data_IF_703638523657
#
_entry.id   IF_703638523657
#
_cell.length_a   1.000
_cell.length_b   1.000
_cell.length_c   1.000
_cell.angle_alpha   90.00
_cell.angle_beta   90.00
_cell.angle_gamma   90.00
#
_symmetry.space_group_name_H-M   'P 1'
#
loop_
_entity.id
_entity.type
_entity.pdbx_description
1 polymer ?
#
# COMPACT_ATOMS: atom_id res chain seq x y z
N UNK A 1 15.06 -39.79 -19.99
CA UNK A 1 16.29 -38.73 -19.10
C UNK A 1 14.90 -38.25 -18.57
N UNK A 2 14.85 -38.48 -17.22
CA UNK A 2 13.72 -37.96 -16.33
C UNK A 2 13.96 -36.40 -15.81
N UNK A 3 13.00 -35.71 -16.18
CA UNK A 3 13.40 -34.34 -15.00
C UNK A 3 12.73 -34.37 -13.73
N UNK A 4 13.35 -34.07 -12.77
CA UNK A 4 12.91 -34.00 -11.27
C UNK A 4 11.25 -32.98 -11.17
N UNK A 5 10.13 -33.48 -11.00
CA UNK A 5 9.40 -32.28 -10.81
C UNK A 5 9.78 -31.51 -9.55
N UNK A 6 9.55 -30.06 -9.74
CA UNK A 6 9.46 -28.88 -8.48
C UNK A 6 8.70 -29.29 -7.46
N UNK A 7 8.63 -29.87 -6.34
CA UNK A 7 8.03 -29.64 -4.94
C UNK A 7 7.48 -28.79 -5.36
N UNK A 8 5.93 -28.87 -5.39
CA UNK A 8 4.59 -27.71 -5.18
C UNK A 8 4.64 -27.44 -3.81
N UNK A 9 5.10 -26.53 -3.89
CA UNK A 9 5.21 -25.85 -2.90
C UNK A 9 3.72 -24.57 -2.85
N UNK A 10 2.59 -25.40 -1.80
CA UNK A 10 1.81 -24.83 -1.80
C UNK A 10 1.74 -23.51 -1.16
N UNK A 11 0.91 -22.15 -1.63
CA UNK A 11 1.31 -21.00 -1.57
C UNK A 11 1.15 -20.67 -0.02
N UNK A 12 1.96 -19.93 0.80
CA UNK A 12 2.15 -19.86 1.91
C UNK A 12 0.77 -19.49 2.22
N UNK A 13 -0.01 -20.02 3.41
CA UNK A 13 -1.35 -19.15 3.87
C UNK A 13 -0.97 -17.59 3.96
N UNK A 14 -1.77 -16.70 3.35
CA UNK A 14 -1.86 -15.18 3.47
C UNK A 14 -1.07 -14.69 4.94
N UNK A 15 -0.07 -14.97 5.59
CA UNK A 15 0.28 -14.14 6.82
C UNK A 15 -0.27 -12.92 7.27
N UNK A 16 -1.43 -12.68 7.66
CA UNK A 16 -1.89 -11.64 8.09
C UNK A 16 -0.88 -10.78 9.61
N UNK A 17 -0.62 -9.93 9.16
CA UNK A 17 0.46 -9.02 10.12
C UNK A 17 0.12 -8.67 11.11
N UNK A 18 -0.77 -7.95 11.14
CA UNK A 18 -2.03 -6.99 11.91
C UNK A 18 -2.88 -6.92 11.64
N UNK A 19 -3.83 -6.96 12.44
CA UNK A 19 -5.19 -6.61 12.48
C UNK A 19 -5.75 -5.40 13.48
N UNK A 20 -5.96 -4.80 13.17
CA UNK A 20 -6.75 -2.91 13.14
C UNK A 20 -8.25 -3.08 13.41
N UNK A 21 -8.69 -2.67 14.29
CA UNK A 21 -10.39 -2.79 14.56
C UNK A 21 -10.54 -1.74 14.21
N UNK A 22 -11.72 -1.60 12.79
CA UNK A 22 -12.34 -0.48 12.05
C UNK A 22 -13.37 0.14 12.91
N UNK A 23 -14.57 0.48 12.51
CA UNK A 23 -15.50 0.92 13.20
C UNK A 23 -16.59 -0.37 12.65
N UNK A 24 -17.85 -0.48 13.13
CA UNK A 24 -18.76 -1.21 12.83
C UNK A 24 -18.60 -2.60 11.73
N UNK A 25 -18.36 -3.52 12.30
CA UNK A 25 -18.13 -4.73 11.81
C UNK A 25 -16.50 -4.72 10.84
N UNK A 26 -16.13 -3.80 10.60
CA UNK A 26 -14.87 -3.76 9.72
C UNK A 26 -13.58 -3.47 10.43
N UNK A 27 -12.66 -4.68 9.73
CA UNK A 27 -11.33 -4.84 10.43
C UNK A 27 -10.18 -4.66 8.94
N UNK A 28 -9.43 -4.05 9.67
CA UNK A 28 -8.10 -4.05 8.45
C UNK A 28 -7.13 -5.17 8.46
N UNK A 29 -6.62 -5.53 7.61
CA UNK A 29 -6.13 -6.95 7.72
C UNK A 29 -4.24 -6.41 7.01
N UNK A 30 -3.60 -6.44 7.37
CA UNK A 30 -2.15 -6.05 6.45
C UNK A 30 -1.83 -7.29 6.20
N UNK A 31 -1.34 -7.11 5.00
CA UNK A 31 -0.85 -8.38 4.02
C UNK A 31 0.72 -7.36 3.12
N UNK A 32 1.80 -8.25 3.45
CA UNK A 32 3.02 -7.80 3.08
C UNK A 32 3.16 -7.81 1.43
N UNK A 33 3.96 -6.24 1.03
CA UNK A 33 4.30 -6.30 -0.29
C UNK A 33 5.61 -6.68 -0.04
N UNK A 34 5.93 -7.73 -0.88
CA UNK A 34 7.87 -8.20 -1.37
C UNK A 34 8.45 -7.23 -1.95
N UNK A 35 9.36 -6.96 -2.05
CA UNK A 35 10.81 -6.42 -2.78
C UNK A 35 10.95 -7.77 -2.66
N UNK A 36 11.02 -8.32 -4.49
CA UNK A 36 11.74 -9.13 -4.70
C UNK A 36 13.51 -9.01 -5.30
N UNK A 37 13.50 -7.76 -5.10
CA UNK A 37 14.98 -7.95 -5.69
C UNK A 37 15.41 -7.74 -4.24
N UNK A 38 15.54 -7.67 -3.29
CA UNK A 38 15.85 -7.10 -1.89
C UNK A 38 15.50 -8.59 -0.82
N UNK A 39 14.35 -8.91 -1.50
CA UNK A 39 14.13 -10.23 -0.45
C UNK A 39 13.50 -9.68 0.70
N UNK A 40 12.99 -8.51 0.92
CA UNK A 40 12.42 -8.13 2.13
C UNK A 40 11.00 -7.51 1.68
N UNK A 41 10.06 -7.52 2.83
CA UNK A 41 9.09 -6.53 2.46
C UNK A 41 9.31 -4.97 2.17
N UNK A 42 8.69 -4.39 1.34
CA UNK A 42 8.97 -3.06 1.17
C UNK A 42 8.35 -1.99 1.70
N UNK A 43 6.34 -2.61 2.02
CA UNK A 43 5.21 -2.03 2.66
C UNK A 43 4.31 -3.19 3.13
N UNK A 44 3.11 -2.61 2.92
CA UNK A 44 2.41 -3.18 3.72
C UNK A 44 0.64 -2.97 3.05
N UNK A 45 0.03 -3.71 2.06
CA UNK A 45 -1.51 -3.67 1.46
C UNK A 45 -2.89 -3.81 2.92
N UNK A 46 -3.17 -2.61 2.94
CA UNK A 46 -4.49 -2.85 4.31
C UNK A 46 -5.58 -3.25 3.24
N UNK A 47 -5.92 -4.22 3.47
CA UNK A 47 -6.93 -5.43 3.29
C UNK A 47 -8.60 -4.99 4.43
N UNK A 48 -9.44 -4.28 3.67
CA UNK A 48 -10.61 -4.82 4.77
C UNK A 48 -11.35 -5.82 4.55
N UNK A 49 -11.39 -6.27 6.15
CA UNK A 49 -11.98 -7.86 6.42
C UNK A 49 -13.66 -7.31 6.67
N UNK A 50 -14.16 -7.30 6.59
CA UNK A 50 -16.12 -7.82 6.85
C UNK A 50 -16.63 -8.86 7.64
N UNK A 51 -17.01 -8.66 8.65
CA UNK A 51 -17.27 -9.62 9.44
C UNK A 51 -18.82 -8.79 9.87
N UNK A 52 -19.74 -8.59 9.55
CA UNK A 52 -21.09 -8.25 9.85
C UNK A 52 -21.85 -8.97 11.45
N UNK A 53 -22.20 -8.30 11.82
CA UNK A 53 -22.71 -9.16 13.07
C UNK A 53 -24.57 -10.19 12.70
N UNK A 54 -25.20 -9.68 11.95
CA UNK A 54 -26.00 -10.24 11.06
C UNK A 54 -25.82 -10.48 9.52
N UNK A 55 -25.88 -12.11 9.09
CA UNK A 55 -25.54 -12.27 8.01
C UNK A 55 -26.57 -11.15 6.96
N UNK A 56 -27.70 -10.64 7.00
CA UNK A 56 -28.16 -10.09 6.37
C UNK A 56 -28.15 -8.04 6.49
N UNK A 57 -27.33 -7.86 7.14
CA UNK A 57 -26.59 -6.47 7.57
C UNK A 57 -25.73 -6.63 6.50
N UNK A 58 -25.82 -5.42 5.56
CA UNK A 58 -25.47 -4.45 4.14
C UNK A 58 -24.07 -3.69 4.77
N UNK A 59 -23.00 -3.87 5.00
CA UNK A 59 -22.28 -2.93 4.69
C UNK A 59 -21.91 -2.26 3.92
N UNK A 60 -21.96 -1.34 4.06
CA UNK A 60 -21.93 0.03 3.18
C UNK A 60 -20.53 0.27 2.50
N UNK A 61 -20.24 -0.03 1.06
CA UNK A 61 -18.90 -0.15 0.37
C UNK A 61 -17.77 1.41 0.80
N UNK A 62 -18.48 2.34 0.92
CA UNK A 62 -18.07 3.36 1.19
C UNK A 62 -17.41 3.49 2.66
N UNK A 63 -17.92 2.98 3.28
CA UNK A 63 -17.65 3.06 5.07
C UNK A 63 -16.72 2.01 4.70
N UNK A 64 -16.84 1.19 4.08
CA UNK A 64 -15.09 -0.12 4.99
C UNK A 64 -13.88 0.70 3.70
N UNK A 65 -14.49 1.21 2.47
CA UNK A 65 -13.03 2.31 2.15
C UNK A 65 -12.67 3.64 2.98
N UNK A 66 -13.78 3.97 3.74
CA UNK A 66 -13.64 5.15 4.40
C UNK A 66 -12.54 4.30 6.00
N UNK A 67 -12.93 3.75 6.33
CA UNK A 67 -12.52 3.07 7.56
C UNK A 67 -10.59 2.42 7.34
N UNK A 68 -11.18 2.26 5.92
CA UNK A 68 -9.71 1.43 5.79
C UNK A 68 -8.30 2.58 5.24
N UNK A 69 -8.91 3.40 4.78
CA UNK A 69 -8.43 4.96 4.88
C UNK A 69 -7.83 5.66 6.17
N UNK A 70 -8.91 5.35 6.98
CA UNK A 70 -8.43 6.15 8.53
C UNK A 70 -7.23 5.64 9.40
N UNK A 71 -7.24 4.04 9.02
CA UNK A 71 -6.35 3.31 9.58
C UNK A 71 -5.05 3.37 9.21
N UNK A 72 -5.41 3.04 7.55
CA UNK A 72 -4.21 3.40 7.09
C UNK A 72 -3.07 4.86 7.15
N UNK A 73 -3.89 5.68 7.17
CA UNK A 73 -3.47 7.11 7.89
C UNK A 73 -2.78 7.22 8.99
N UNK A 74 -3.48 6.44 9.73
CA UNK A 74 -2.72 6.32 10.92
C UNK A 74 -1.50 5.30 11.18
N UNK A 75 -1.98 4.35 10.72
CA UNK A 75 -0.37 3.49 10.26
C UNK A 75 0.99 4.43 9.86
N UNK A 76 0.71 4.67 8.87
CA UNK A 76 1.02 5.25 7.91
C UNK A 76 2.07 6.39 8.19
N UNK A 77 1.62 7.06 9.10
CA UNK A 77 2.67 8.53 10.19
C UNK A 77 3.24 7.20 11.17
N UNK A 78 3.20 6.46 11.47
CA UNK A 78 4.35 5.72 12.54
C UNK A 78 5.17 4.64 11.82
N UNK A 79 5.30 4.66 10.25
CA UNK A 79 6.21 3.75 9.17
C UNK A 79 7.32 4.41 9.67
N UNK A 80 8.56 3.44 9.17
CA UNK A 80 9.51 3.86 8.69
C UNK A 80 9.73 4.91 7.07
N UNK A 81 10.23 5.73 6.95
CA UNK A 81 10.30 6.36 5.58
C UNK A 81 10.64 5.44 4.27
N UNK A 82 11.22 4.24 4.76
CA UNK A 82 11.41 3.50 3.54
C UNK A 82 10.50 2.10 3.53
N UNK A 83 9.35 2.54 3.99
CA UNK A 83 8.24 1.85 4.04
C UNK A 83 6.89 2.12 3.69
N UNK A 84 5.79 1.91 3.24
CA UNK A 84 4.48 2.45 2.67
C UNK A 84 3.22 1.24 2.98
N UNK A 85 2.36 1.62 2.85
CA UNK A 85 1.01 1.51 2.93
C UNK A 85 -0.07 1.66 2.06
N UNK A 86 -0.03 0.24 1.44
CA UNK A 86 -0.88 0.55 -0.16
C UNK A 86 -2.55 0.41 0.20
N UNK A 87 -3.46 1.07 -0.19
CA UNK A 87 -4.74 0.98 -0.19
C UNK A 87 -5.49 1.32 -1.45
N UNK A 88 -6.22 -0.17 -1.86
CA UNK A 88 -6.97 -0.54 -2.33
C UNK A 88 -8.24 0.34 -2.90
N UNK A 89 -8.57 1.08 -3.47
CA UNK A 89 -9.28 1.82 -3.96
C UNK A 89 -9.92 1.87 -5.53
N UNK A 90 -11.06 1.89 -5.62
CA UNK A 90 -11.71 1.48 -6.78
C UNK A 90 -11.58 3.01 -7.83
N UNK A 91 -11.11 2.94 -8.92
CA UNK A 91 -11.01 4.01 -9.80
C UNK A 91 -12.52 4.86 -9.55
N UNK A 92 -13.74 4.49 -9.07
CA UNK A 92 -14.59 5.65 -9.11
C UNK A 92 -14.82 5.97 -7.83
N UNK A 93 -14.28 5.34 -7.30
CA UNK A 93 -14.11 6.56 -5.87
C UNK A 93 -13.05 6.80 -5.51
N UNK A 94 -12.08 7.01 -5.87
CA UNK A 94 -10.92 7.84 -6.08
C UNK A 94 -11.11 9.30 -6.18
N UNK A 95 -12.08 9.68 -7.03
CA UNK A 95 -12.42 11.34 -7.43
C UNK A 95 -14.08 11.19 -6.27
N UNK A 96 -14.05 10.86 -5.59
CA UNK A 96 -15.19 10.95 -4.44
C UNK A 96 -15.17 11.96 -3.85
N UNK A 97 -15.67 12.88 -3.09
CA UNK A 97 -15.65 14.04 -2.57
C UNK A 97 -15.11 13.78 -1.15
N UNK A 98 -15.63 13.08 -0.53
CA UNK A 98 -15.50 12.20 1.14
C UNK A 98 -14.42 11.78 1.20
N UNK A 99 -13.90 10.62 -0.24
CA UNK A 99 -12.55 10.27 -0.41
C UNK A 99 -11.51 11.37 -0.04
N UNK A 100 -11.84 12.40 -1.01
CA UNK A 100 -10.53 13.50 -1.29
C UNK A 100 -10.62 14.22 -0.20
N UNK A 101 -11.66 14.45 0.24
CA UNK A 101 -11.71 15.44 1.60
C UNK A 101 -10.72 14.73 2.57
N UNK A 102 -11.25 13.52 2.71
CA UNK A 102 -10.50 12.68 3.78
C UNK A 102 -8.97 12.54 4.09
N UNK A 103 -8.81 11.89 2.41
CA UNK A 103 -7.29 11.39 2.23
C UNK A 103 -6.26 13.39 2.34
N UNK A 104 -6.62 14.59 1.51
CA UNK A 104 -6.45 15.80 2.03
C UNK A 104 -5.88 16.51 2.99
N UNK A 105 -7.19 15.70 3.98
CA UNK A 105 -7.55 16.70 5.32
C UNK A 105 -6.12 16.04 6.19
N UNK A 106 -5.55 15.31 5.66
CA UNK A 106 -3.93 14.23 6.45
C UNK A 106 -3.03 14.99 6.48
N UNK A 107 -2.77 15.77 5.18
CA UNK A 107 -1.85 16.89 4.61
C UNK A 107 -0.73 16.33 3.98
N UNK A 108 0.25 15.05 4.66
CA UNK A 108 1.15 14.09 4.16
C UNK A 108 0.49 12.91 4.02
N UNK A 109 0.70 12.74 2.34
CA UNK A 109 0.34 11.48 2.18
C UNK A 109 1.51 10.07 1.56
N UNK A 110 2.80 10.98 2.09
CA UNK A 110 4.17 10.30 1.40
C UNK A 110 4.73 8.63 2.21
N UNK A 111 3.89 8.28 2.77
CA UNK A 111 3.56 6.94 3.33
C UNK A 111 2.82 6.19 2.79
N UNK A 112 2.09 6.70 1.92
CA UNK A 112 0.63 5.82 1.28
C UNK A 112 1.10 6.01 -0.29
N UNK A 113 0.88 4.42 -1.06
CA UNK A 113 0.24 4.13 -1.71
C UNK A 113 -1.08 4.08 -2.54
N UNK A 114 -1.64 5.03 -3.01
CA UNK A 114 -3.34 3.98 -3.69
C UNK A 114 -3.14 3.69 -4.87
N UNK A 115 -3.53 2.05 -4.89
CA UNK A 115 -3.48 1.17 -5.34
C UNK A 115 -4.80 1.17 -6.41
N UNK A 116 -4.97 1.97 -7.43
CA UNK A 116 -6.20 2.47 -8.10
C UNK A 116 -6.70 0.95 -9.00
N UNK A 117 -7.60 0.23 -8.22
CA UNK A 117 -8.55 -0.87 -8.79
C UNK A 117 -9.30 -0.75 -9.57
N UNK A 118 -9.91 -1.54 -10.56
CA UNK A 118 -10.88 -1.32 -11.71
C UNK A 118 -10.60 -0.40 -12.30
N UNK A 119 -9.25 0.14 -12.81
CA UNK A 119 -9.03 1.35 -13.54
C UNK A 119 -9.80 1.12 -15.01
N UNK A 120 -10.44 2.27 -15.22
CA UNK A 120 -10.96 2.33 -16.63
C UNK A 120 -10.42 3.28 -17.40
N UNK A 121 -9.85 3.48 -18.67
CA UNK A 121 -9.14 3.97 -19.35
C UNK A 121 -9.62 5.45 -19.74
N UNK A 122 -11.26 5.17 -19.74
CA UNK A 122 -11.68 6.76 -19.73
C UNK A 122 -11.99 7.48 -18.10
N UNK A 123 -10.68 7.77 -17.67
CA UNK A 123 -10.64 8.64 -16.34
C UNK A 123 -11.31 9.93 -16.49
N UNK A 124 -12.63 10.24 -15.89
CA UNK A 124 -12.81 11.37 -15.63
C UNK A 124 -11.78 12.27 -15.00
N UNK A 125 -12.58 14.28 -15.68
CA UNK A 125 -11.95 15.11 -15.05
C UNK A 125 -11.87 15.01 -13.88
N UNK A 126 -12.78 14.70 -12.78
CA UNK A 126 -12.80 14.62 -11.62
C UNK A 126 -11.46 13.66 -10.99
N UNK A 127 -11.49 12.74 -11.84
CA UNK A 127 -10.48 11.17 -11.37
C UNK A 127 -9.16 11.83 -11.53
N UNK A 128 -8.80 12.41 -12.69
CA UNK A 128 -7.63 12.99 -13.27
C UNK A 128 -6.79 14.19 -12.00
N UNK A 129 -8.11 14.66 -11.41
CA UNK A 129 -7.63 16.03 -10.93
C UNK A 129 -7.48 15.67 -9.27
N UNK A 130 -8.27 14.72 -9.06
CA UNK A 130 -8.07 13.94 -7.62
C UNK A 130 -6.67 13.45 -7.25
N UNK A 131 -6.04 12.28 -8.99
CA UNK A 131 -4.80 11.91 -8.13
C UNK A 131 -3.62 12.78 -8.37
N UNK A 132 -4.17 14.14 -9.10
CA UNK A 132 -2.87 14.81 -9.28
C UNK A 132 -2.89 15.56 -7.70
N UNK A 133 -3.94 16.23 -7.31
CA UNK A 133 -3.76 16.48 -5.75
C UNK A 133 -3.23 14.95 -5.17
N UNK A 134 -3.18 14.11 -4.72
CA UNK A 134 -2.88 13.05 -3.95
C UNK A 134 -1.78 13.52 -4.62
N UNK A 135 -0.54 13.39 -5.61
CA UNK A 135 0.66 13.36 -5.86
C UNK A 135 0.94 14.44 -5.67
N UNK A 136 0.63 15.37 -5.17
CA UNK A 136 1.28 16.49 -4.80
C UNK A 136 1.34 16.77 -3.38
N UNK A 137 0.12 16.02 -2.65
CA UNK A 137 0.41 15.57 -1.27
C UNK A 137 1.25 14.68 -0.62
N UNK A 138 2.06 13.90 -1.70
CA UNK A 138 2.72 13.12 -1.55
C UNK A 138 2.84 11.24 -1.88
N UNK A 139 1.27 11.07 -2.28
CA UNK A 139 1.12 9.90 -2.07
C UNK A 139 1.52 9.29 -3.56
N UNK A 140 1.73 8.08 -3.76
CA UNK A 140 2.04 7.28 -4.13
C UNK A 140 1.21 6.90 -5.49
N UNK A 141 1.14 6.81 -6.67
CA UNK A 141 0.00 6.13 -7.48
C UNK A 141 0.48 4.96 -7.82
N UNK A 142 -0.37 3.72 -7.35
CA UNK A 142 -0.69 2.52 -8.33
C UNK A 142 -1.83 1.68 -9.29
N UNK A 143 -1.24 1.50 -10.41
CA UNK A 143 -2.33 0.62 -10.84
C UNK A 143 -2.43 -0.67 -11.01
N UNK A 144 -3.81 -1.34 -10.01
CA UNK A 144 -3.90 -2.60 -9.77
C UNK A 144 -5.46 -3.29 -10.31
N UNK A 145 -5.17 -4.52 -11.07
CA UNK A 145 -6.25 -5.29 -11.05
C UNK A 145 -6.88 -5.84 -10.27
N UNK A 146 -8.16 -6.10 -10.21
CA UNK A 146 -9.02 -6.33 -8.59
C UNK A 146 -8.63 -7.44 -8.64
N UNK A 147 -8.35 -8.34 -9.29
CA UNK A 147 -7.88 -9.75 -9.00
C UNK A 147 -7.01 -10.40 -8.68
N UNK A 148 -5.50 -9.70 -8.83
CA UNK A 148 -4.15 -9.87 -7.98
C UNK A 148 -4.35 -9.58 -6.27
N UNK A 149 -3.91 -11.39 -6.40
CA UNK A 149 -3.73 -11.58 -4.54
C UNK A 149 -2.49 -10.82 -4.32
N UNK A 150 -1.61 -10.10 -5.12
CA UNK A 150 -0.69 -9.37 -5.27
C UNK A 150 -0.41 -8.51 -5.98
N UNK A 151 -0.25 -7.33 -5.45
CA UNK A 151 0.09 -5.87 -6.48
C UNK A 151 1.43 -6.01 -7.25
N UNK A 152 1.31 -6.90 -7.96
CA UNK A 152 2.60 -7.30 -9.08
C UNK A 152 3.38 -6.21 -9.02
N UNK A 153 4.78 -6.03 -8.63
CA UNK A 153 5.48 -5.12 -8.31
C UNK A 153 5.83 -4.14 -10.35
N UNK A 154 5.42 -5.00 -11.12
CA UNK A 154 4.88 -4.42 -12.49
C UNK A 154 4.66 -3.12 -12.41
N UNK A 155 3.54 -2.96 -12.31
CA UNK A 155 2.29 -1.60 -11.83
C UNK A 155 2.93 -0.62 -10.52
N UNK A 156 4.12 -1.11 -10.14
CA UNK A 156 4.89 -0.35 -9.19
C UNK A 156 5.59 0.60 -9.29
N UNK A 157 6.70 -0.22 -10.59
CA UNK A 157 7.79 0.28 -10.95
C UNK A 157 7.63 1.49 -12.33
N UNK A 158 6.40 2.10 -12.07
CA UNK A 158 6.73 3.09 -12.99
C UNK A 158 6.90 4.53 -12.13
N UNK A 159 7.15 4.27 -10.38
CA UNK A 159 7.92 5.27 -9.46
C UNK A 159 9.51 5.20 -9.66
N UNK A 160 9.72 6.11 -10.30
CA UNK A 160 11.35 6.31 -10.23
C UNK A 160 11.86 6.37 -9.04
N UNK A 161 12.96 5.76 -8.29
CA UNK A 161 13.95 5.67 -7.58
C UNK A 161 14.25 7.25 -7.43
N UNK A 162 13.76 7.92 -6.23
CA UNK A 162 14.58 9.22 -6.04
C UNK A 162 16.17 8.29 -5.85
N UNK A 163 16.94 8.12 -5.88
CA UNK A 163 18.25 7.86 -5.02
C UNK A 163 19.06 9.59 -4.94
N UNK A 164 18.93 9.48 -3.33
CA UNK A 164 19.60 10.86 -3.20
C UNK A 164 21.27 10.18 -3.28
N UNK A 165 22.48 11.45 -3.33
CA UNK A 165 23.70 10.85 -3.87
C UNK A 165 24.17 9.70 -2.22
N UNK A 166 24.47 8.75 -2.91
CA UNK A 166 25.19 7.86 -1.76
C UNK A 166 26.23 8.88 -1.21
N UNK A 167 26.21 9.46 -0.11
CA UNK A 167 27.25 9.21 0.97
C UNK A 167 28.39 8.25 1.01
N UNK A 168 29.55 8.46 0.56
CA UNK A 168 30.73 7.55 0.33
C UNK A 168 30.84 7.73 1.86
N UNK A 169 30.60 6.71 2.43
CA UNK A 169 31.71 6.36 4.03
C UNK A 169 32.50 5.44 3.56
N UNK A 170 33.46 5.46 3.20
CA UNK A 170 34.39 3.97 3.21
C UNK A 170 35.68 4.35 4.42
N UNK A 171 36.26 3.48 4.80
CA UNK A 171 36.98 3.38 6.25
C UNK A 171 37.98 3.98 6.56
N UNK A 172 38.06 4.70 7.35
CA UNK A 172 39.50 4.86 7.90
C UNK A 172 39.85 4.89 9.59
N UNK A 173 40.54 3.28 9.06
CA UNK A 173 41.54 3.16 10.37
C UNK A 173 42.73 3.67 10.47
N UNK A 174 42.84 4.24 11.65
CA UNK A 174 44.43 4.83 12.32
C UNK A 174 44.07 4.13 13.53
N UNK A 175 45.85 3.63 13.67
CA UNK A 175 46.15 3.21 14.70
C UNK A 175 46.56 4.29 15.60
N UNK A 176 46.81 3.85 17.16
CA UNK A 176 48.20 3.91 18.31
C UNK A 176 48.88 5.07 18.31
N UNK A 177 49.00 6.01 18.62
CA UNK A 177 50.09 6.51 19.79
C UNK A 177 50.33 6.27 20.91
N UNK A 178 50.92 5.52 21.78
CA UNK A 178 51.60 5.99 22.83
C UNK A 178 52.87 7.03 22.82
N UNK A 179 52.95 7.97 23.94
CA UNK A 179 54.10 7.49 24.94
C UNK A 179 53.92 7.28 26.31
#
# INVERSE_FOLDING_TARGET
MNVPACPDAAPPDPEVVALTRGRAGVTVLYRPVLDVARGAAAGHQAVAGVRPADPAERIDPLAVVMTTIDVALHESATLPDDRFISIPVSHDLVGDPVVRARLLSHGDLGGLVLDVTDFASDASSRTTTALDDYREAGARIAVGSRDDAQPELGSILRLRPFIGPAGASGPASVARRTP
#
